data_IF_061961082287
#
_entry.id   IF_061961082287
#
_cell.length_a   1.000
_cell.length_b   1.000
_cell.length_c   1.000
_cell.angle_alpha   90.00
_cell.angle_beta   90.00
_cell.angle_gamma   90.00
#
_symmetry.space_group_name_H-M   'P 1'
#
loop_
_entity.id
_entity.type
_entity.pdbx_description
1 polymer ?
#
# COMPACT_ATOMS: atom_id res chain seq x y z
N UNK A 1 0.04 -22.50 -22.57
CA UNK A 1 -0.30 -21.19 -21.62
C UNK A 1 -1.10 -21.77 -20.17
N UNK A 2 -0.25 -21.78 -19.23
CA UNK A 2 -0.44 -21.87 -17.88
C UNK A 2 -2.07 -20.66 -17.94
N UNK A 3 -3.45 -21.40 -17.20
CA UNK A 3 -4.39 -20.96 -17.18
C UNK A 3 -4.26 -19.87 -15.39
N UNK A 4 -4.51 -18.35 -15.96
CA UNK A 4 -5.21 -17.53 -14.04
C UNK A 4 -6.29 -17.97 -14.08
N UNK A 5 -6.64 -18.02 -12.42
CA UNK A 5 -7.85 -18.28 -11.99
C UNK A 5 -7.91 -17.43 -11.31
N UNK A 6 -9.87 -17.03 -11.59
CA UNK A 6 -10.62 -15.95 -10.76
C UNK A 6 -11.78 -16.75 -10.44
N UNK A 7 -11.54 -17.05 -9.35
CA UNK A 7 -13.08 -17.91 -8.77
C UNK A 7 -14.15 -16.88 -8.25
N UNK A 8 -15.27 -16.87 -8.68
CA UNK A 8 -16.56 -15.81 -7.99
C UNK A 8 -16.20 -16.62 -6.18
N UNK A 9 -16.06 -15.45 -5.29
CA UNK A 9 -16.37 -15.78 -3.65
C UNK A 9 -17.57 -15.49 -3.04
N UNK A 10 -18.21 -16.20 -2.79
CA UNK A 10 -19.15 -15.68 -1.23
C UNK A 10 -18.49 -15.40 0.04
N UNK A 11 -18.68 -14.21 0.31
CA UNK A 11 -18.36 -13.28 1.56
C UNK A 11 -19.04 -14.33 2.67
N UNK A 12 -18.22 -14.39 4.10
CA UNK A 12 -18.79 -14.84 5.21
C UNK A 12 -19.50 -14.13 5.84
N UNK A 13 -21.04 -14.69 6.19
CA UNK A 13 -22.17 -13.82 6.35
C UNK A 13 -22.52 -12.88 7.61
N UNK A 14 -21.17 -13.10 8.22
CA UNK A 14 -21.25 -11.59 9.51
C UNK A 14 -20.03 -10.43 9.08
N UNK A 15 -19.82 -10.54 7.82
CA UNK A 15 -19.39 -9.16 6.84
C UNK A 15 -20.20 -8.38 6.88
N UNK A 16 -21.34 -8.28 6.44
CA UNK A 16 -22.45 -7.51 6.40
C UNK A 16 -22.73 -6.74 8.07
N UNK A 17 -21.99 -6.87 9.05
CA UNK A 17 -22.43 -6.42 10.05
C UNK A 17 -21.07 -5.79 10.26
N UNK A 18 -19.84 -6.09 10.08
CA UNK A 18 -18.49 -5.75 10.08
C UNK A 18 -18.81 -4.20 8.95
N UNK A 19 -19.03 -4.88 8.15
CA UNK A 19 -19.26 -3.66 7.28
C UNK A 19 -20.35 -2.05 7.47
N UNK A 20 -20.94 -2.52 7.85
CA UNK A 20 -21.78 -1.46 8.76
C UNK A 20 -21.30 -0.93 9.95
N UNK A 21 -20.52 -1.10 10.72
CA UNK A 21 -19.66 -1.45 12.00
C UNK A 21 -18.48 -0.01 11.02
N UNK A 22 -18.00 -0.26 10.64
CA UNK A 22 -16.63 0.22 10.04
C UNK A 22 -17.71 1.45 9.12
N UNK A 23 -18.82 1.29 8.37
CA UNK A 23 -19.62 2.62 8.03
C UNK A 23 -19.79 3.52 8.87
N UNK A 24 -20.32 3.29 10.17
CA UNK A 24 -21.04 4.02 11.24
C UNK A 24 -19.30 4.56 12.07
N UNK A 25 -18.69 4.06 12.19
CA UNK A 25 -17.02 4.86 12.47
C UNK A 25 -16.78 5.67 11.59
N UNK A 26 -16.73 5.54 9.94
CA UNK A 26 -16.19 6.69 8.83
C UNK A 26 -16.95 7.51 9.07
N UNK A 27 -18.24 7.64 9.28
CA UNK A 27 -19.41 8.57 9.29
C UNK A 27 -19.29 9.66 10.37
N UNK A 28 -19.00 8.73 11.89
CA UNK A 28 -18.46 10.07 12.89
C UNK A 28 -16.88 10.94 12.57
N UNK A 29 -15.62 9.80 12.20
CA UNK A 29 -14.29 10.15 12.09
C UNK A 29 -13.91 11.38 11.06
N UNK A 30 -14.94 10.96 10.08
CA UNK A 30 -14.58 11.83 8.31
C UNK A 30 -15.48 12.93 7.98
N UNK A 31 -16.51 12.91 9.35
CA UNK A 31 -17.33 14.03 8.82
C UNK A 31 -16.94 15.50 8.99
N UNK A 32 -16.16 15.83 9.40
CA UNK A 32 -15.11 16.73 9.25
C UNK A 32 -14.08 16.86 7.81
N UNK A 33 -13.79 16.11 7.55
CA UNK A 33 -13.34 15.69 6.08
C UNK A 33 -13.64 16.69 4.98
N UNK A 34 -13.22 17.44 4.22
CA UNK A 34 -13.04 18.08 2.94
C UNK A 34 -13.34 16.83 1.74
N UNK A 35 -13.91 17.00 0.79
CA UNK A 35 -13.97 15.64 -0.63
C UNK A 35 -12.10 15.19 -1.22
N UNK A 36 -11.52 16.63 -1.30
CA UNK A 36 -10.00 16.65 -1.88
C UNK A 36 -9.13 16.11 -0.68
N UNK A 37 -9.54 16.27 0.79
CA UNK A 37 -8.84 15.83 1.38
C UNK A 37 -9.18 14.20 1.44
N UNK A 38 -10.19 13.56 1.48
CA UNK A 38 -10.57 12.16 1.26
C UNK A 38 -10.28 10.94 -0.28
N UNK A 39 -9.82 12.52 -1.57
CA UNK A 39 -9.31 12.06 -2.02
C UNK A 39 -7.52 11.36 -2.12
N UNK A 40 -7.38 12.31 -1.20
CA UNK A 40 -5.69 10.96 -0.87
C UNK A 40 -5.77 10.06 -0.66
N UNK A 41 -6.92 9.16 -0.11
CA UNK A 41 -6.81 8.03 -0.21
C UNK A 41 -6.37 7.37 0.89
N UNK A 42 -5.24 6.04 0.48
CA UNK A 42 -4.32 5.95 1.21
C UNK A 42 -3.15 6.74 1.58
N UNK A 43 -2.67 7.73 0.65
CA UNK A 43 -1.27 8.99 0.91
C UNK A 43 -2.20 10.16 2.46
N UNK A 44 -3.57 9.64 2.49
CA UNK A 44 -4.02 10.75 3.46
C UNK A 44 -3.34 10.63 4.81
N UNK A 45 -2.52 11.75 5.80
CA UNK A 45 -1.87 11.14 6.67
C UNK A 45 -2.72 11.35 8.12
N UNK A 46 -3.04 10.51 9.33
CA UNK A 46 -3.30 10.90 10.68
C UNK A 46 -3.28 9.98 11.88
N UNK A 47 -2.33 10.19 12.01
CA UNK A 47 -1.68 9.41 13.44
C UNK A 47 -3.17 9.25 14.35
N UNK A 48 -4.01 9.92 14.38
CA UNK A 48 -5.15 10.32 15.46
C UNK A 48 -5.98 9.16 14.94
N UNK A 49 -6.22 9.23 14.14
CA UNK A 49 -7.09 8.35 13.45
C UNK A 49 -6.75 6.75 13.18
N UNK A 50 -5.39 6.70 13.21
CA UNK A 50 -4.74 4.77 13.50
C UNK A 50 -4.58 4.59 14.61
N UNK A 51 -4.93 5.95 15.41
CA UNK A 51 -4.83 5.11 16.73
C UNK A 51 -6.74 4.94 17.47
N UNK A 52 -7.66 5.11 16.67
CA UNK A 52 -9.21 5.10 17.03
C UNK A 52 -9.30 3.90 16.20
N UNK A 53 -8.71 3.83 14.82
CA UNK A 53 -8.96 2.32 14.03
C UNK A 53 -8.49 0.91 14.92
N UNK A 54 -7.03 1.43 15.60
CA UNK A 54 -6.35 0.38 16.07
C UNK A 54 -7.37 0.15 17.91
N UNK A 55 -7.89 1.04 18.21
CA UNK A 55 -8.87 0.78 19.67
C UNK A 55 -10.00 0.12 19.19
N UNK A 56 -10.21 0.36 17.80
CA UNK A 56 -11.52 -1.09 17.24
C UNK A 56 -11.50 -2.52 16.71
N UNK A 57 -9.78 -2.11 17.05
CA UNK A 57 -9.37 -3.58 16.68
C UNK A 57 -8.87 -4.11 15.13
N UNK A 58 -9.02 -2.86 14.24
CA UNK A 58 -9.14 -2.89 12.59
C UNK A 58 -7.67 -2.27 12.28
N UNK A 59 -6.66 -2.66 12.71
CA UNK A 59 -5.31 -2.62 12.70
C UNK A 59 -4.52 -3.89 13.27
N UNK A 60 -3.68 -4.85 12.18
CA UNK A 60 -3.15 -5.87 12.62
C UNK A 60 -4.29 -7.24 12.64
N UNK A 61 -5.40 -6.56 12.13
CA UNK A 61 -6.27 -7.72 12.03
C UNK A 61 -6.44 -9.36 12.00
N UNK A 62 -5.22 -9.71 11.14
CA UNK A 62 -4.60 -10.24 11.10
C UNK A 62 -3.89 -11.77 12.02
N UNK A 63 -3.32 -10.95 12.61
CA UNK A 63 -2.08 -11.08 13.51
C UNK A 63 -1.80 -11.55 14.72
N UNK A 64 -1.15 -12.46 15.12
CA UNK A 64 -1.58 -13.15 16.29
C UNK A 64 -2.05 -12.17 17.39
N UNK A 65 -3.47 -12.87 18.33
CA UNK A 65 -3.78 -12.34 19.70
C UNK A 65 -2.81 -11.60 20.16
N UNK A 66 -2.01 -12.60 21.13
CA UNK A 66 -0.14 -12.83 21.58
C UNK A 66 0.31 -11.24 21.66
N UNK A 67 0.28 -10.80 20.27
CA UNK A 67 0.63 -9.27 19.69
C UNK A 67 0.19 -8.45 19.46
N UNK A 68 -1.23 -8.55 19.78
CA UNK A 68 -2.40 -7.82 19.71
C UNK A 68 -2.92 -7.33 18.36
N UNK A 69 -3.10 -8.54 17.44
CA UNK A 69 -3.64 -8.68 16.39
C UNK A 69 -5.42 -9.88 16.64
N UNK A 70 -6.54 -10.35 15.72
CA UNK A 70 -7.35 -10.05 16.30
C UNK A 70 -7.43 -11.96 15.48
N UNK A 71 -6.63 -12.14 14.72
CA UNK A 71 -6.67 -13.29 14.46
C UNK A 71 -7.77 -13.35 13.16
N UNK A 72 -8.35 -12.51 12.91
CA UNK A 72 -9.44 -12.30 11.62
C UNK A 72 -8.46 -12.96 10.36
N UNK A 73 -9.59 -13.14 9.82
CA UNK A 73 -9.31 -13.84 8.58
C UNK A 73 -8.81 -12.75 6.99
N UNK A 74 -8.14 -13.35 6.36
CA UNK A 74 -8.06 -11.91 5.24
C UNK A 74 -9.24 -11.16 4.29
N UNK A 75 -10.47 -12.20 4.65
CA UNK A 75 -11.94 -11.61 3.83
C UNK A 75 -12.21 -10.67 4.89
N UNK A 76 -12.43 -10.61 6.36
CA UNK A 76 -12.65 -9.55 7.51
C UNK A 76 -11.59 -8.54 6.95
N UNK A 77 -10.58 -8.64 7.14
CA UNK A 77 -9.63 -7.39 6.89
C UNK A 77 -9.75 -6.83 5.37
N UNK A 78 -9.92 -7.80 4.17
CA UNK A 78 -10.01 -6.90 2.70
C UNK A 78 -11.65 -6.01 3.13
N UNK A 79 -12.72 -6.62 3.73
CA UNK A 79 -13.76 -5.43 4.02
C UNK A 79 -13.36 -4.29 4.74
N UNK A 80 -12.53 -4.00 5.73
CA UNK A 80 -12.06 -3.10 6.38
C UNK A 80 -11.37 -1.95 5.90
N UNK A 81 -10.72 -2.50 4.71
CA UNK A 81 -9.59 -1.81 3.66
C UNK A 81 -10.63 -0.98 2.78
N UNK A 82 -11.42 -2.06 2.07
CA UNK A 82 -12.34 -2.07 1.38
C UNK A 82 -13.43 -0.39 1.38
N UNK A 83 -13.96 -0.44 2.88
CA UNK A 83 -14.56 0.76 3.17
C UNK A 83 -13.73 1.90 3.72
N UNK A 84 -12.56 1.72 4.52
CA UNK A 84 -11.58 2.75 4.50
C UNK A 84 -11.32 3.45 3.32
N UNK A 85 -11.16 3.21 2.27
CA UNK A 85 -10.44 3.39 0.89
C UNK A 85 -11.79 3.86 0.39
N UNK A 86 -12.68 3.59 0.31
CA UNK A 86 -13.97 3.83 -0.58
C UNK A 86 -14.53 5.13 -0.03
N UNK A 87 -14.42 5.69 1.54
CA UNK A 87 -14.83 6.63 2.33
C UNK A 87 -13.30 7.99 2.33
N UNK A 88 -12.19 7.12 2.20
CA UNK A 88 -11.11 8.34 2.11
C UNK A 88 -10.52 8.46 3.29
N UNK A 89 -10.79 7.34 3.82
CA UNK A 89 -10.18 7.57 5.22
C UNK A 89 -8.30 7.83 5.14
N UNK A 90 -7.94 8.61 6.13
CA UNK A 90 -6.45 9.48 6.32
C UNK A 90 -5.65 7.84 6.74
N UNK A 91 -5.26 7.09 6.58
CA UNK A 91 -4.89 5.91 6.65
C UNK A 91 -3.04 5.60 6.55
N UNK A 92 -2.55 6.31 5.86
CA UNK A 92 -0.73 6.69 5.54
C UNK A 92 -0.15 6.61 6.34
N UNK A 93 -0.49 6.73 7.97
CA UNK A 93 0.31 6.45 9.48
C UNK A 93 0.40 5.20 9.69
N UNK A 94 -0.47 4.10 9.66
CA UNK A 94 -0.29 2.74 9.98
C UNK A 94 -0.40 2.01 8.63
N UNK A 95 -0.40 2.67 7.25
CA UNK A 95 -0.81 1.50 6.09
C UNK A 95 0.82 0.25 6.05
N UNK A 96 1.56 1.36 6.00
CA UNK A 96 2.98 0.59 5.59
C UNK A 96 3.00 -0.51 6.74
N UNK A 97 2.85 0.35 8.14
CA UNK A 97 2.87 -1.09 9.13
C UNK A 97 2.15 -2.14 9.05
N UNK A 98 0.72 -1.89 9.02
CA UNK A 98 -0.13 -3.06 9.30
C UNK A 98 -0.20 -3.78 8.19
N UNK A 99 0.14 -3.31 6.71
CA UNK A 99 0.29 -4.05 5.14
C UNK A 99 1.29 -5.07 5.19
N UNK A 100 2.33 -4.15 5.62
CA UNK A 100 3.79 -5.08 4.83
C UNK A 100 4.53 -5.35 6.17
N UNK A 101 5.00 -4.07 7.40
CA UNK A 101 6.17 -4.42 8.49
C UNK A 101 5.67 -5.34 9.18
N UNK A 102 4.50 -5.47 9.76
CA UNK A 102 4.20 -5.65 10.44
C UNK A 102 3.78 -7.36 10.46
N UNK A 103 3.06 -7.85 9.25
CA UNK A 103 3.11 -9.36 8.62
C UNK A 103 4.90 -9.55 8.08
N UNK A 104 6.21 -9.00 7.99
CA UNK A 104 7.10 -9.48 8.01
C UNK A 104 7.63 -9.60 9.21
N UNK A 105 7.36 -8.83 10.05
CA UNK A 105 7.56 -9.21 11.55
C UNK A 105 7.73 -9.99 12.26
N UNK A 106 5.67 -10.54 12.10
CA UNK A 106 5.27 -11.92 12.50
C UNK A 106 5.90 -13.29 11.96
N UNK A 107 6.14 -12.93 10.64
CA UNK A 107 6.89 -14.04 9.57
C UNK A 107 8.46 -14.65 10.15
N UNK A 108 8.85 -13.35 10.23
CA UNK A 108 10.54 -13.88 9.66
C UNK A 108 11.33 -13.13 11.39
N UNK A 109 10.69 -12.22 11.99
CA UNK A 109 11.25 -11.70 13.09
C UNK A 109 11.25 -13.02 14.49
N UNK A 110 12.43 -12.60 15.46
CA UNK A 110 12.42 -13.34 16.40
C UNK A 110 11.45 -13.06 17.51
N UNK A 111 11.06 -13.97 18.56
CA UNK A 111 9.84 -13.52 19.42
C UNK A 111 10.07 -12.34 19.76
N UNK A 112 11.41 -11.94 20.73
CA UNK A 112 11.68 -10.69 21.26
C UNK A 112 11.36 -9.50 20.16
N UNK A 113 11.74 -9.21 19.10
CA UNK A 113 11.50 -8.62 18.06
C UNK A 113 10.04 -8.33 18.13
N UNK A 114 9.27 -9.44 17.45
CA UNK A 114 8.00 -9.57 17.79
C UNK A 114 7.59 -8.74 19.00
N UNK A 115 7.81 -9.23 20.71
CA UNK A 115 6.81 -8.33 21.15
C UNK A 115 7.43 -7.11 21.71
N UNK A 116 8.73 -6.36 20.97
CA UNK A 116 9.07 -5.44 20.93
C UNK A 116 8.36 -4.59 20.10
N UNK A 117 7.93 -4.98 19.02
CA UNK A 117 7.19 -3.74 17.89
C UNK A 117 6.07 -4.05 17.51
N UNK A 118 5.24 -5.39 17.43
CA UNK A 118 4.15 -5.52 16.67
C UNK A 118 3.03 -5.22 17.93
N UNK A 119 3.00 -5.08 19.16
CA UNK A 119 1.85 -4.70 19.95
C UNK A 119 1.70 -3.28 19.81
N UNK A 120 2.86 -2.39 19.37
CA UNK A 120 2.78 -0.77 19.64
C UNK A 120 2.53 -0.80 18.17
N UNK A 121 2.71 -0.90 17.13
CA UNK A 121 1.96 -1.01 15.44
C UNK A 121 0.32 -1.66 15.77
N UNK A 122 -0.29 -2.70 16.59
CA UNK A 122 -1.25 -3.14 16.15
C UNK A 122 -2.19 -1.79 17.64
N UNK A 123 -1.63 -0.85 18.27
CA UNK A 123 -2.43 0.18 18.79
C UNK A 123 -2.53 1.54 17.74
N UNK A 124 -1.68 0.92 16.95
CA UNK A 124 -1.46 2.53 16.14
C UNK A 124 -0.90 3.48 16.50
N UNK A 125 0.53 3.02 17.41
CA UNK A 125 1.41 4.09 18.31
C UNK A 125 2.67 4.18 17.90
N UNK A 126 2.79 3.07 16.58
CA UNK A 126 4.25 2.80 16.09
C UNK A 126 3.87 2.61 14.54
N UNK A 127 4.63 3.65 13.59
CA UNK A 127 4.67 3.74 12.36
C UNK A 127 6.00 3.29 11.70
N UNK A 128 5.72 2.31 10.66
CA UNK A 128 6.71 1.69 9.82
C UNK A 128 6.82 2.58 8.26
N UNK A 129 8.02 2.44 8.23
CA UNK A 129 8.50 2.75 6.83
C UNK A 129 9.12 1.51 5.96
N UNK A 130 9.64 1.63 4.87
CA UNK A 130 9.98 0.52 3.57
C UNK A 130 11.56 1.01 3.11
N UNK A 131 12.27 0.97 3.27
CA UNK A 131 13.22 1.36 2.37
C UNK A 131 13.97 -0.08 1.07
N UNK A 132 13.10 0.15 0.18
CA UNK A 132 13.83 -0.52 -1.13
C UNK A 132 14.89 0.14 -2.32
N UNK A 133 14.09 0.77 -2.57
CA UNK A 133 14.51 1.88 -3.85
C UNK A 133 16.06 2.51 -3.24
N UNK A 134 16.75 2.62 -4.44
CA UNK A 134 17.57 3.59 -4.20
C UNK A 134 17.97 4.89 -5.60
N UNK A 135 17.92 5.82 -5.33
CA UNK A 135 18.44 6.60 -6.89
C UNK A 135 19.10 6.04 -7.99
N UNK A 136 19.66 4.99 -8.07
CA UNK A 136 20.06 4.11 -9.38
C UNK A 136 19.09 2.58 -9.27
N UNK A 137 17.96 2.40 -8.48
CA UNK A 137 17.82 0.89 -8.84
C UNK A 137 16.61 1.25 -8.21
N UNK A 138 15.20 1.20 -8.90
CA UNK A 138 13.94 1.28 -8.18
C UNK A 138 13.54 -0.12 -9.13
N UNK A 139 12.96 -0.22 -10.29
CA UNK A 139 12.73 -1.45 -10.69
C UNK A 139 13.60 -2.61 -10.68
N UNK A 140 14.96 -2.35 -11.12
CA UNK A 140 16.33 -3.26 -11.02
C UNK A 140 16.32 -3.41 -9.43
N UNK A 141 15.56 -3.92 -8.75
CA UNK A 141 15.98 -3.77 -7.12
C UNK A 141 17.07 -4.75 -6.76
N UNK A 142 17.82 -5.55 -7.63
CA UNK A 142 18.47 -6.50 -7.47
C UNK A 142 19.83 -5.81 -7.49
N UNK A 143 19.66 -4.63 -8.07
CA UNK A 143 21.17 -3.61 -8.05
C UNK A 143 21.38 -2.71 -7.40
N UNK A 144 20.86 -2.98 -5.98
CA UNK A 144 20.98 -1.64 -4.64
C UNK A 144 22.64 -2.19 -4.46
N UNK A 145 22.90 -0.88 -4.28
CA UNK A 145 24.23 -0.77 -3.79
C UNK A 145 24.40 -0.59 -1.86
N UNK A 146 23.43 0.12 -1.12
CA UNK A 146 22.96 0.29 0.55
C UNK A 146 23.84 -1.03 0.43
N UNK A 147 24.95 -1.11 1.77
CA UNK A 147 25.42 -2.19 2.13
C UNK A 147 25.32 -2.51 3.99
N UNK A 148 25.91 -3.72 4.25
CA UNK A 148 25.89 -3.47 5.57
C UNK A 148 27.57 -4.74 5.67
N UNK A 149 27.99 -4.71 6.56
CA UNK A 149 29.36 -5.19 6.61
C UNK A 149 29.06 -5.36 8.23
N UNK A 150 29.55 -6.59 9.08
CA UNK A 150 29.70 -7.11 9.78
C UNK A 150 30.46 -6.67 10.95
N UNK A 151 30.40 -6.17 12.51
CA UNK A 151 31.02 -5.89 13.42
C UNK A 151 30.76 -6.49 14.58
N UNK A 152 31.65 -6.36 15.87
CA UNK A 152 31.35 -6.91 16.77
C UNK A 152 29.74 -6.77 17.47
N UNK A 153 29.23 -7.61 17.49
CA UNK A 153 27.46 -7.30 18.49
C UNK A 153 27.04 -6.94 16.95
N UNK A 154 27.09 -6.99 15.74
CA UNK A 154 25.77 -6.42 14.86
C UNK A 154 26.60 -5.84 13.57
N UNK A 155 26.20 -4.67 12.88
CA UNK A 155 26.05 -4.77 11.36
C UNK A 155 26.51 -3.02 11.52
N UNK A 156 27.30 -2.46 10.95
CA UNK A 156 27.55 -0.87 10.25
C UNK A 156 26.51 -0.98 8.47
N UNK A 157 25.60 0.05 8.53
CA UNK A 157 24.76 0.09 7.52
C UNK A 157 25.52 1.22 6.45
N UNK A 158 25.92 1.56 5.62
CA UNK A 158 26.50 2.49 4.03
C UNK A 158 25.74 2.77 3.10
N UNK A 159 25.00 3.85 3.16
CA UNK A 159 24.07 3.84 1.01
C UNK A 159 23.16 5.16 1.75
N UNK A 160 22.16 4.43 0.81
CA UNK A 160 20.73 5.41 0.69
C UNK A 160 19.88 4.80 0.11
N UNK A 161 18.69 5.36 0.60
CA UNK A 161 17.12 5.13 -0.07
C UNK A 161 16.34 6.41 -0.53
N UNK A 162 16.10 5.81 -1.35
CA UNK A 162 15.06 6.91 -1.98
C UNK A 162 13.31 6.70 -2.69
N UNK A 163 12.35 7.74 -2.66
CA UNK A 163 11.39 7.34 -2.36
C UNK A 163 10.36 6.26 -1.29
N UNK A 164 10.99 6.76 -0.42
CA UNK A 164 10.61 5.72 1.30
C UNK A 164 9.21 6.52 1.33
N UNK A 165 8.15 5.88 1.76
CA UNK A 165 7.14 6.80 1.69
C UNK A 165 7.13 7.01 3.71
N UNK A 166 6.56 8.12 3.88
CA UNK A 166 6.42 8.74 5.29
C UNK A 166 7.85 8.85 6.07
N UNK A 167 8.74 8.45 5.65
CA UNK A 167 10.01 8.30 6.30
C UNK A 167 10.02 9.64 6.92
N UNK A 168 10.43 10.20 7.24
CA UNK A 168 10.03 11.74 7.97
C UNK A 168 9.15 11.18 9.09
N UNK A 169 7.86 10.63 8.85
CA UNK A 169 7.51 10.54 10.19
C UNK A 169 7.06 8.82 11.10
N UNK A 170 7.63 8.35 10.19
CA UNK A 170 8.03 7.08 10.85
C UNK A 170 8.77 6.75 11.78
N UNK A 171 8.91 6.22 13.10
CA UNK A 171 10.01 5.59 14.22
C UNK A 171 10.81 4.67 13.14
N UNK A 172 10.53 3.82 12.70
CA UNK A 172 11.02 2.57 12.18
C UNK A 172 11.74 2.27 10.88
N UNK A 173 12.47 2.09 10.46
CA UNK A 173 12.16 1.16 8.85
C UNK A 173 12.61 -0.26 8.92
N UNK A 174 12.11 -1.32 7.56
CA UNK A 174 12.84 -1.96 7.10
C UNK A 174 13.52 -1.60 6.10
N UNK A 175 14.57 -1.95 6.04
CA UNK A 175 15.42 -1.74 5.07
C UNK A 175 16.50 -2.80 4.36
N UNK A 176 16.19 -2.62 2.80
CA UNK A 176 17.08 -3.83 1.79
C UNK A 176 18.37 -3.36 1.51
N UNK A 177 19.02 -4.14 2.28
CA UNK A 177 20.67 -4.20 1.86
C UNK A 177 21.67 -5.13 1.27
N UNK A 178 22.41 -4.62 0.74
CA UNK A 178 23.65 -5.95 0.49
C UNK A 178 24.63 -6.18 1.79
N UNK A 179 24.64 -7.67 2.14
CA UNK A 179 25.30 -7.87 3.37
C UNK A 179 26.37 -8.65 2.81
N UNK A 180 26.57 -9.61 1.59
CA UNK A 180 27.59 -10.22 0.68
C UNK A 180 27.82 -9.35 -0.62
N UNK A 181 29.30 -9.86 -1.07
CA UNK A 181 29.47 -8.97 -2.52
C UNK A 181 28.29 -10.18 -3.69
N UNK A 182 28.18 -9.39 -4.52
CA UNK A 182 27.09 -10.16 -5.62
C UNK A 182 27.57 -10.78 -6.60
N UNK A 183 27.28 -12.18 -5.75
CA UNK A 183 27.08 -13.60 -6.52
C UNK A 183 26.79 -13.75 -8.05
N UNK A 184 27.08 -15.40 -7.95
CA UNK A 184 26.81 -15.57 -9.70
C UNK A 184 25.53 -15.46 -9.87
N UNK A 185 24.18 -15.40 -8.54
CA UNK A 185 22.61 -15.33 -8.69
C UNK A 185 22.76 -13.90 -8.01
N UNK A 186 22.28 -12.84 -9.01
CA UNK A 186 21.83 -11.60 -9.13
C UNK A 186 20.98 -11.08 -8.11
N UNK A 187 19.97 -12.05 -7.17
CA UNK A 187 19.31 -11.75 -6.00
C UNK A 187 20.24 -12.58 -4.59
N UNK A 188 21.29 -12.51 -4.22
CA UNK A 188 22.10 -13.54 -3.37
C UNK A 188 22.50 -11.98 -2.78
N UNK A 189 22.76 -12.28 -0.84
CA UNK A 189 23.56 -10.97 -0.60
C UNK A 189 22.83 -10.18 -0.21
N UNK A 190 21.16 -10.28 -0.38
CA UNK A 190 20.75 -9.05 -0.06
C UNK A 190 19.66 -9.44 1.68
N UNK A 191 19.91 -8.93 2.36
CA UNK A 191 19.13 -8.87 3.19
C UNK A 191 18.57 -7.73 3.96
N UNK A 192 17.37 -8.14 4.41
CA UNK A 192 16.30 -7.21 5.36
C UNK A 192 16.55 -7.00 7.13
N UNK A 193 17.27 -4.99 7.04
CA UNK A 193 17.47 -4.79 8.82
C UNK A 193 16.23 -3.76 9.19
N UNK A 194 15.75 -4.47 10.67
CA UNK A 194 15.09 -3.14 11.59
C UNK A 194 15.70 -2.18 11.77
N UNK A 195 15.67 -0.95 11.39
CA UNK A 195 16.47 0.26 11.89
C UNK A 195 15.95 1.48 12.16
N UNK A 196 16.16 1.71 13.82
CA UNK A 196 15.60 3.01 14.19
C UNK A 196 15.77 4.03 13.15
N UNK A 197 15.24 5.06 13.19
CA UNK A 197 15.18 5.78 12.05
C UNK A 197 15.91 7.38 12.95
N UNK A 198 16.02 7.29 14.64
CA UNK A 198 16.87 8.42 15.19
C UNK A 198 17.85 8.02 15.59
N UNK A 199 18.73 6.58 14.91
CA UNK A 199 19.86 6.31 14.94
C UNK A 199 21.26 6.94 14.33
N UNK A 200 22.24 7.48 15.49
CA UNK A 200 23.23 8.31 14.76
C UNK A 200 23.94 7.93 13.01
N UNK A 201 24.19 8.47 12.83
CA UNK A 201 24.32 8.69 10.88
C UNK A 201 23.04 8.77 10.17
N UNK A 202 21.69 8.22 10.77
CA UNK A 202 20.59 8.35 9.53
C UNK A 202 20.47 10.02 9.07
N UNK A 203 20.31 9.88 8.63
CA UNK A 203 19.81 11.43 8.03
C UNK A 203 18.53 11.49 6.90
N UNK A 204 17.60 11.89 6.78
CA UNK A 204 16.32 12.12 6.41
C UNK A 204 16.00 12.84 5.96
N UNK A 205 15.76 12.82 4.24
CA UNK A 205 15.34 14.54 3.43
C UNK A 205 14.06 14.23 2.54
N UNK A 206 12.83 14.92 3.25
CA UNK A 206 11.58 14.79 2.94
C UNK A 206 11.43 15.33 0.92
N UNK A 207 10.88 14.57 0.38
CA UNK A 207 10.58 15.37 -0.94
C UNK A 207 9.14 15.85 -1.45
N UNK A 208 8.78 16.55 -1.74
CA UNK A 208 7.50 17.44 -2.07
C UNK A 208 7.29 17.10 -3.18
N UNK A 209 6.34 16.66 -3.64
CA UNK A 209 5.81 16.33 -5.25
C UNK A 209 5.26 17.61 -6.06
N UNK A 210 4.69 16.79 -6.98
CA UNK A 210 4.12 18.43 -7.67
C UNK A 210 2.90 19.28 -7.28
N UNK A 211 2.19 18.33 -6.34
CA UNK A 211 0.94 19.48 -5.29
C UNK A 211 1.76 19.82 -4.30
N UNK A 212 2.70 19.73 -4.14
CA UNK A 212 3.25 20.54 -2.79
C UNK A 212 3.53 19.18 -1.47
N UNK A 213 3.09 18.14 -1.41
CA UNK A 213 3.32 17.40 -0.36
C UNK A 213 4.15 16.62 -0.09
N UNK A 214 4.73 15.98 0.87
CA UNK A 214 5.76 15.57 1.34
C UNK A 214 5.89 14.26 1.75
N UNK A 215 5.33 13.25 0.81
CA UNK A 215 4.87 12.05 0.92
C UNK A 215 6.18 11.17 1.16
N UNK A 216 7.05 11.61 0.34
CA UNK A 216 8.68 10.29 0.64
C UNK A 216 9.57 11.07 0.94
N UNK A 217 10.48 10.41 1.38
CA UNK A 217 11.85 10.55 1.68
C UNK A 217 13.19 9.83 1.26
N UNK A 218 14.03 10.68 0.95
CA UNK A 218 15.66 10.11 0.86
C UNK A 218 16.34 9.78 2.18
N UNK A 219 16.72 8.70 2.50
CA UNK A 219 17.16 8.62 3.55
C UNK A 219 18.57 8.06 3.23
N UNK A 220 19.88 8.60 4.38
CA UNK A 220 21.27 8.63 4.05
C UNK A 220 21.70 7.64 5.36
N UNK A 221 22.47 6.94 5.05
CA UNK A 221 23.40 5.91 5.94
C UNK A 221 24.42 6.29 6.05
N UNK A 222 25.16 6.71 7.30
CA UNK A 222 26.44 7.01 6.97
C UNK A 222 27.24 6.12 8.14
N UNK A 223 27.35 5.10 8.62
CA UNK A 223 28.17 4.59 9.63
C UNK A 223 26.87 4.08 10.38
N UNK A 224 25.99 3.70 10.31
CA UNK A 224 25.10 3.16 11.33
C UNK A 224 24.80 1.94 11.62
N UNK A 225 24.97 2.08 13.23
CA UNK A 225 25.23 0.84 13.63
C UNK A 225 23.47 0.02 13.86
N UNK A 226 23.77 -1.04 13.51
CA UNK A 226 22.36 -1.76 13.93
C UNK A 226 23.33 -3.19 14.34
N UNK A 227 22.04 -3.79 15.35
CA UNK A 227 22.59 -5.04 16.62
C UNK A 227 22.16 -6.43 15.51
N UNK A 228 22.77 -7.31 16.01
CA UNK A 228 22.65 -8.32 15.23
C UNK A 228 20.96 -8.95 15.14
N UNK A 229 20.04 -8.55 16.51
CA UNK A 229 18.76 -8.91 16.36
C UNK A 229 17.99 -8.34 16.02
N UNK A 230 18.29 -7.16 15.22
CA UNK A 230 17.90 -6.50 14.37
C UNK A 230 17.60 -6.63 12.53
N UNK A 231 18.51 -7.88 12.69
CA UNK A 231 18.16 -8.74 11.13
C UNK A 231 17.13 -9.38 11.13
N UNK A 232 16.35 -8.88 9.79
CA UNK A 232 15.35 -9.49 9.80
C UNK A 232 15.13 -10.99 9.26
N UNK A 233 14.80 -12.06 10.10
CA UNK A 233 15.23 -13.53 9.34
C UNK A 233 16.72 -14.12 9.19
N UNK A 234 17.31 -14.76 8.45
CA UNK A 234 18.57 -14.98 8.36
C UNK A 234 18.91 -14.08 7.15
N UNK A 235 20.35 -14.58 7.31
CA UNK A 235 21.25 -13.31 6.21
C UNK A 235 21.27 -13.88 4.88
N UNK A 236 21.20 -12.89 3.53
CA UNK A 236 21.01 -13.25 2.37
C UNK A 236 19.58 -14.09 2.22
N UNK A 237 18.94 -13.43 3.02
CA UNK A 237 17.17 -14.47 2.65
C UNK A 237 16.12 -12.85 2.03
N UNK A 238 16.98 -11.89 2.16
CA UNK A 238 16.18 -10.29 1.81
C UNK A 238 15.05 -10.54 0.67
N UNK A 239 15.85 -11.21 -0.20
CA UNK A 239 15.24 -11.15 -1.61
C UNK A 239 13.61 -12.39 -1.57
N UNK A 240 13.57 -13.41 -0.74
CA UNK A 240 12.48 -14.13 -0.33
C UNK A 240 11.36 -13.18 0.52
N UNK A 241 12.16 -12.77 1.09
CA UNK A 241 11.06 -11.54 1.99
C UNK A 241 10.23 -10.42 1.57
N UNK A 242 11.06 -9.98 0.42
CA UNK A 242 10.56 -9.05 -0.58
C UNK A 242 9.66 -9.59 -1.16
N UNK A 243 9.92 -10.74 -1.75
CA UNK A 243 9.07 -11.96 -2.92
C UNK A 243 7.40 -11.88 -1.83
N UNK A 244 7.91 -12.26 -0.97
CA UNK A 244 6.47 -12.52 0.11
C UNK A 244 5.75 -11.78 0.39
N UNK A 245 6.26 -10.24 0.66
CA UNK A 245 5.83 -8.83 1.04
C UNK A 245 5.14 -8.73 -0.38
N UNK A 246 5.40 -8.62 -1.55
CA UNK A 246 4.98 -7.93 -3.15
C UNK A 246 3.74 -8.83 -3.49
N UNK A 247 3.53 -10.01 -2.77
CA UNK A 247 2.21 -11.02 -3.34
C UNK A 247 1.19 -10.71 -2.44
N UNK A 248 0.90 -9.97 -1.17
CA UNK A 248 0.34 -9.53 -0.59
C UNK A 248 -0.16 -7.85 -0.42
N UNK A 249 1.01 -7.48 -1.42
CA UNK A 249 0.80 -5.96 -1.71
C UNK A 249 -0.33 -5.51 -3.17
N UNK A 250 0.08 -6.75 -3.73
CA UNK A 250 -0.34 -6.51 -5.15
C UNK A 250 -2.07 -6.63 -5.55
N UNK A 251 -2.66 -6.92 -4.40
CA UNK A 251 -4.28 -7.51 -4.98
C UNK A 251 -5.22 -6.58 -4.13
N UNK A 252 -4.88 -6.02 -2.86
CA UNK A 252 -6.05 -4.95 -2.48
C UNK A 252 -6.73 -4.10 -2.87
N UNK A 253 -7.87 -3.62 -2.39
CA UNK A 253 -8.36 -2.47 -2.57
C UNK A 253 -7.89 -1.46 -3.50
N UNK A 254 -6.74 -0.89 -2.42
CA UNK A 254 -6.08 -0.28 -2.88
C UNK A 254 -5.50 0.30 -4.14
N UNK A 255 -5.46 -0.92 -4.85
CA UNK A 255 -4.95 -0.83 -6.51
C UNK A 255 -5.96 -0.72 -7.63
N UNK A 256 -7.55 -0.33 -6.56
CA UNK A 256 -8.26 0.59 -7.65
C UNK A 256 -9.02 1.20 -7.26
N UNK A 257 -9.08 1.99 -6.19
CA UNK A 257 -9.78 2.66 -4.94
C UNK A 257 -8.98 4.17 -4.54
N UNK A 258 -7.65 4.27 -5.39
CA UNK A 258 -7.18 5.44 -5.12
C UNK A 258 -8.24 6.57 -6.06
N UNK A 259 -8.82 6.73 -6.51
CA UNK A 259 -9.49 7.34 -7.51
C UNK A 259 -11.05 7.75 -7.24
N UNK A 260 -11.36 6.42 -5.84
CA UNK A 260 -12.72 6.36 -6.16
C UNK A 260 -13.69 7.64 -5.89
N UNK A 261 -13.16 8.07 -4.71
CA UNK A 261 -13.85 9.28 -4.44
C UNK A 261 -14.40 10.39 -5.22
N UNK A 262 -13.56 10.69 -6.40
CA UNK A 262 -13.46 11.45 -7.45
C UNK A 262 -15.29 11.09 -8.21
N UNK A 263 -15.03 9.33 -7.96
CA UNK A 263 -16.49 8.88 -9.19
C UNK A 263 -18.03 9.13 -7.79
N UNK A 264 -17.28 8.69 -6.00
CA UNK A 264 -18.60 9.16 -5.67
C UNK A 264 -18.72 10.86 -5.27
N UNK A 265 -17.97 11.57 -5.47
CA UNK A 265 -18.59 13.47 -5.82
C UNK A 265 -19.18 13.53 -7.06
N UNK A 266 -18.75 12.98 -7.94
CA UNK A 266 -19.53 12.77 -9.31
C UNK A 266 -20.78 12.17 -9.18
N UNK A 267 -21.03 11.33 -8.54
CA UNK A 267 -22.74 10.86 -8.48
C UNK A 267 -23.74 11.89 -7.13
N UNK A 268 -22.86 12.18 -6.19
CA UNK A 268 -23.20 13.28 -5.32
C UNK A 268 -23.19 14.82 -5.74
N UNK A 269 -22.58 14.87 -6.88
CA UNK A 269 -23.45 16.29 -7.81
C UNK A 269 -24.45 16.12 -8.68
N UNK A 270 -25.16 14.88 -9.04
CA UNK A 270 -26.45 14.57 -10.04
C UNK A 270 -27.09 14.50 -9.01
N UNK A 271 -28.20 15.90 -9.39
CA UNK A 271 -29.44 15.98 -9.19
C UNK A 271 -30.51 15.16 -9.21
N UNK A 272 -30.26 14.09 -9.56
CA UNK A 272 -31.50 12.71 -10.44
C UNK A 272 -31.35 12.34 -11.65
N UNK A 273 -31.19 13.62 -12.25
CA UNK A 273 -30.72 13.17 -13.95
C UNK A 273 -29.74 13.99 -14.71
N UNK A 274 -29.49 13.12 -15.68
CA UNK A 274 -27.54 13.49 -16.20
C UNK A 274 -28.15 12.89 -17.79
N UNK A 275 -27.52 13.43 -18.64
CA UNK A 275 -27.51 12.78 -19.67
C UNK A 275 -26.84 11.73 -20.52
N UNK A 276 -27.34 11.17 -21.51
CA UNK A 276 -26.54 9.98 -21.93
C UNK A 276 -25.17 9.91 -22.14
N UNK A 277 -24.44 10.95 -21.75
CA UNK A 277 -22.90 10.98 -21.88
C UNK A 277 -22.19 10.26 -20.54
N UNK A 278 -23.11 11.38 -19.32
CA UNK A 278 -22.80 11.07 -17.94
C UNK A 278 -23.54 9.75 -17.31
N UNK A 279 -24.63 9.19 -18.43
CA UNK A 279 -24.70 7.90 -17.39
C UNK A 279 -23.97 6.79 -18.47
N UNK A 280 -23.38 7.02 -19.55
CA UNK A 280 -22.55 5.99 -20.27
C UNK A 280 -21.38 6.06 -19.48
N UNK A 281 -20.89 7.13 -19.17
CA UNK A 281 -19.33 7.15 -18.48
C UNK A 281 -19.89 6.61 -17.04
N UNK A 282 -20.75 6.64 -16.04
CA UNK A 282 -20.99 6.21 -14.79
C UNK A 282 -21.11 4.82 -15.05
N UNK A 283 -21.69 4.25 -15.91
CA UNK A 283 -21.80 2.84 -16.38
C UNK A 283 -20.83 2.19 -16.85
N UNK A 284 -19.57 2.42 -17.57
CA UNK A 284 -18.50 2.46 -17.58
C UNK A 284 -17.49 2.11 -16.49
N UNK A 285 -17.02 3.09 -15.50
CA UNK A 285 -16.94 3.26 -14.52
C UNK A 285 -17.53 2.26 -13.43
N UNK A 286 -18.71 1.91 -13.70
CA UNK A 286 -18.91 1.23 -12.66
C UNK A 286 -18.78 -0.52 -12.85
N UNK A 287 -19.01 -0.53 -14.18
CA UNK A 287 -18.29 -2.14 -14.86
C UNK A 287 -16.66 -1.94 -14.16
N UNK A 288 -15.71 -1.27 -14.64
CA UNK A 288 -14.52 -1.71 -14.33
C UNK A 288 -14.01 -1.76 -12.89
N UNK A 289 -14.83 -1.25 -11.88
CA UNK A 289 -15.02 -1.21 -10.95
C UNK A 289 -15.58 -2.85 -9.90
N UNK A 290 -17.16 -3.36 -11.02
CA UNK A 290 -16.63 -4.00 -10.16
C UNK A 290 -16.20 -5.48 -10.52
N UNK A 291 -15.32 -5.14 -12.24
CA UNK A 291 -14.51 -6.18 -12.76
C UNK A 291 -13.62 -6.18 -11.76
N UNK A 292 -12.90 -5.33 -11.34
CA UNK A 292 -11.97 -5.45 -10.22
C UNK A 292 -12.06 -5.67 -9.25
N UNK A 293 -13.10 -5.55 -8.31
CA UNK A 293 -13.57 -5.62 -7.25
C UNK A 293 -13.22 -7.41 -7.11
N UNK A 294 -14.37 -7.99 -7.92
CA UNK A 294 -14.61 -9.70 -8.24
C UNK A 294 -13.36 -10.34 -8.47
N UNK A 295 -11.94 -9.40 -9.33
CA UNK A 295 -11.18 -10.45 -9.74
C UNK A 295 -10.39 -10.15 -7.78
N UNK A 296 -10.26 -9.02 -7.31
CA UNK A 296 -9.51 -8.54 -5.95
C UNK A 296 -10.02 -9.73 -4.63
N UNK A 297 -11.64 -10.01 -4.53
CA UNK A 297 -11.70 -10.59 -3.88
C UNK A 297 -11.73 -11.59 -4.04
N UNK A 298 -11.62 -12.74 -5.07
CA UNK A 298 -10.92 -13.76 -5.76
C UNK A 298 -9.73 -14.14 -4.82
N UNK A 299 -8.49 -12.63 -5.12
CA UNK A 299 -7.42 -13.73 -4.68
C UNK A 299 -7.22 -13.48 -3.41
N UNK A 300 -8.11 -12.86 -2.38
CA UNK A 300 -8.61 -12.45 -1.13
C UNK A 300 -9.22 -13.92 -0.95
N UNK A 301 -10.01 -14.43 -1.49
CA UNK A 301 -10.36 -15.87 -0.91
C UNK A 301 -8.99 -16.73 -0.99
N UNK A 302 -8.49 -16.87 -2.44
CA UNK A 302 -6.96 -17.89 -2.54
C UNK A 302 -6.28 -17.99 -1.32
N UNK A 303 -6.02 -16.38 -0.86
CA UNK A 303 -4.77 -16.04 0.26
C UNK A 303 -5.32 -16.68 1.32
N UNK A 304 -6.83 -16.66 1.74
CA UNK A 304 -7.23 -17.14 3.16
C UNK A 304 -7.10 -18.50 3.04
N UNK A 305 -7.14 -19.51 1.95
CA UNK A 305 -6.49 -20.46 1.47
C UNK A 305 -5.22 -21.16 2.03
N UNK A 306 -4.33 -20.00 1.68
CA UNK A 306 -3.01 -20.52 2.05
C UNK A 306 -2.18 -20.53 0.30
N UNK A 307 -2.80 -20.12 -0.68
CA UNK A 307 -2.63 -19.99 -1.60
C UNK A 307 -1.74 -18.64 -2.21
N UNK A 308 -0.26 -18.87 -3.22
CA UNK A 308 0.36 -17.23 -3.64
C UNK A 308 -0.18 -16.67 -4.99
N UNK A 309 -1.42 -16.60 -4.88
CA UNK A 309 -1.83 -16.03 -6.45
C UNK A 309 -0.84 -14.65 -6.84
N UNK A 310 0.49 -15.04 -6.81
CA UNK A 310 0.94 -14.13 -7.48
C UNK A 310 0.47 -13.58 -9.32
N UNK A 311 0.40 -14.05 -10.02
CA UNK A 311 0.16 -14.16 -11.18
C UNK A 311 -0.74 -13.27 -11.48
N UNK A 312 -2.58 -13.74 -10.89
CA UNK A 312 -3.64 -13.04 -10.72
C UNK A 312 -3.40 -11.57 -9.59
N UNK A 313 -2.63 -11.92 -8.98
CA UNK A 313 -2.21 -10.03 -8.10
C UNK A 313 -1.40 -9.35 -9.02
N UNK A 314 -0.82 -10.14 -9.93
CA UNK A 314 0.11 -9.07 -11.32
C UNK A 314 -1.05 -8.10 -11.75
N UNK A 315 -1.95 -9.20 -12.50
CA UNK A 315 -2.91 -8.52 -13.49
C UNK A 315 -3.92 -7.64 -12.95
N UNK A 316 -4.28 -8.21 -11.74
CA UNK A 316 -5.25 -6.97 -10.77
C UNK A 316 -4.60 -5.52 -10.97
N UNK A 317 -3.27 -5.85 -10.30
CA UNK A 317 -2.44 -4.35 -9.77
C UNK A 317 -2.65 -3.53 -11.22
N UNK A 318 -2.17 -4.60 -12.41
CA UNK A 318 -1.79 -3.84 -14.15
C UNK A 318 -3.27 -3.21 -14.26
N UNK A 319 -4.37 -3.71 -14.00
CA UNK A 319 -5.45 -3.16 -14.67
C UNK A 319 -6.15 -2.07 -13.96
N UNK A 320 -6.08 -2.23 -12.64
CA UNK A 320 -6.26 -1.49 -11.46
C UNK A 320 -5.68 0.18 -11.81
N UNK A 321 -4.05 -0.46 -11.84
CA UNK A 321 -3.47 1.24 -12.13
C UNK A 321 -4.15 2.19 -13.60
N UNK A 322 -4.52 1.09 -14.35
CA UNK A 322 -4.93 1.29 -15.77
C UNK A 322 -6.12 2.33 -15.15
N UNK A 323 -7.06 1.90 -14.41
CA UNK A 323 -8.74 2.50 -13.71
C UNK A 323 -7.99 3.57 -13.56
N UNK A 324 -7.35 3.67 -12.76
CA UNK A 324 -7.08 4.76 -11.29
C UNK A 324 -6.61 6.20 -12.14
N UNK A 325 -5.49 5.80 -13.22
CA UNK A 325 -5.29 7.15 -14.11
C UNK A 325 -6.18 6.83 -14.71
N UNK A 326 -6.96 6.20 -15.32
CA UNK A 326 -8.25 6.97 -16.80
C UNK A 326 -8.90 7.70 -15.70
N UNK A 327 -9.65 6.91 -14.83
CA UNK A 327 -10.75 7.56 -13.93
C UNK A 327 -11.27 9.38 -14.02
N UNK A 328 -9.96 9.99 -13.76
CA UNK A 328 -10.27 11.55 -13.78
C UNK A 328 -10.24 11.92 -15.18
N UNK A 329 -9.72 11.14 -15.98
CA UNK A 329 -10.16 11.77 -17.91
C UNK A 329 -11.70 11.36 -18.12
N UNK A 330 -11.38 10.38 -17.73
CA UNK A 330 -13.42 9.65 -18.15
C UNK A 330 -14.30 10.93 -17.25
N UNK A 331 -14.07 10.94 -16.62
CA UNK A 331 -14.99 12.12 -15.67
C UNK A 331 -14.64 13.61 -16.27
N UNK A 332 -13.63 14.03 -16.46
CA UNK A 332 -13.67 15.07 -16.82
C UNK A 332 -14.00 15.17 -18.44
N UNK A 333 -13.97 14.02 -19.42
CA UNK A 333 -15.04 14.00 -20.31
C UNK A 333 -15.95 13.85 -20.97
N UNK A 334 -16.68 13.19 -19.68
CA UNK A 334 -17.87 12.65 -19.78
C UNK A 334 -19.00 13.63 -18.67
N UNK A 335 -18.57 13.94 -18.19
CA UNK A 335 -18.91 15.63 -17.86
C UNK A 335 -19.50 16.62 -18.82
N UNK A 336 -18.12 16.68 -19.59
CA UNK A 336 -17.67 17.90 -20.72
C UNK A 336 -18.01 19.10 -20.15
N UNK A 337 -18.73 20.37 -20.63
CA UNK A 337 -19.10 22.15 -19.96
C UNK A 337 -20.04 21.88 -19.37
N UNK A 338 -20.39 20.61 -18.50
CA UNK A 338 -21.33 20.63 -17.08
C UNK A 338 -20.76 20.51 -16.21
N UNK A 339 -19.04 20.56 -16.32
CA UNK A 339 -18.36 20.48 -14.56
C UNK A 339 -19.00 22.17 -14.63
N UNK A 340 -20.02 21.95 -12.81
CA UNK A 340 -19.85 23.53 -12.29
C UNK A 340 -18.56 24.00 -12.90
N UNK A 341 -19.05 25.69 -13.44
CA UNK A 341 -18.22 26.77 -13.43
C UNK A 341 -17.71 27.00 -12.00
N UNK A 342 -18.36 26.50 -10.66
CA UNK A 342 -17.72 26.87 -9.53
C UNK A 342 -16.53 26.13 -9.43
N UNK A 343 -15.47 26.86 -8.89
CA UNK A 343 -14.24 26.01 -9.54
C UNK A 343 -13.91 25.82 -7.54
N UNK A 344 -14.71 26.16 -6.55
CA UNK A 344 -14.70 25.44 -5.09
C UNK A 344 -16.03 24.24 -5.16
N UNK A 345 -16.14 23.76 -5.83
CA UNK A 345 -17.28 22.48 -5.60
C UNK A 345 -16.16 21.47 -5.78
N UNK A 346 -16.55 20.80 -4.24
CA UNK A 346 -15.98 19.93 -3.90
C UNK A 346 -15.50 18.48 -5.17
N UNK A 347 -16.27 18.71 -6.24
CA UNK A 347 -15.96 17.28 -7.46
C UNK A 347 -14.70 18.35 -8.32
N UNK A 348 -14.95 19.72 -8.65
CA UNK A 348 -13.67 20.29 -8.97
C UNK A 348 -12.34 20.29 -8.60
N UNK A 349 -12.38 20.75 -7.37
CA UNK A 349 -11.24 20.44 -6.54
C UNK A 349 -10.29 19.22 -6.28
N UNK A 350 -11.86 17.63 -6.29
CA UNK A 350 -11.06 16.75 -6.02
C UNK A 350 -10.87 15.92 -7.85
N UNK A 351 -11.21 16.60 -8.86
CA UNK A 351 -10.77 16.03 -10.27
C UNK A 351 -9.68 16.72 -10.43
N UNK A 352 -9.26 18.26 -10.03
CA UNK A 352 -8.23 18.86 -9.96
C UNK A 352 -6.82 18.28 -9.42
N UNK A 353 -7.27 17.63 -8.14
CA UNK A 353 -6.11 17.29 -7.20
C UNK A 353 -5.70 15.83 -7.77
N UNK A 354 -7.05 14.73 -8.18
CA UNK A 354 -6.93 13.17 -9.20
C UNK A 354 -5.27 13.54 -10.14
N UNK A 355 -6.18 14.67 -11.32
CA UNK A 355 -5.26 14.33 -12.29
C UNK A 355 -4.29 15.14 -12.25
N UNK A 356 -3.76 15.65 -11.40
CA UNK A 356 -2.12 15.62 -10.97
C UNK A 356 -1.50 14.29 -10.33
N UNK A 357 -2.64 13.91 -9.25
CA UNK A 357 -1.53 12.80 -8.27
C UNK A 357 -1.66 11.44 -9.22
N UNK A 358 -2.78 11.20 -9.99
CA UNK A 358 -3.05 9.59 -10.88
C UNK A 358 -1.90 9.32 -11.41
N UNK A 359 -1.21 10.18 -12.13
CA UNK A 359 -0.08 10.08 -13.13
C UNK A 359 1.34 8.35 -12.48
N UNK A 360 1.41 9.20 -10.91
CA UNK A 360 1.95 8.23 -9.63
C UNK A 360 1.11 6.99 -9.44
N UNK A 361 0.39 6.30 -10.13
CA UNK A 361 -0.04 5.89 -9.29
C UNK A 361 0.25 4.02 -9.93
N UNK A 362 0.61 4.30 -11.07
CA UNK A 362 1.40 3.23 -12.05
C UNK A 362 2.84 2.47 -11.40
N UNK A 363 3.45 3.40 -10.56
CA UNK A 363 5.06 3.78 -10.33
C UNK A 363 4.98 2.92 -9.53
N UNK A 364 3.99 2.80 -8.17
CA UNK A 364 4.17 2.12 -6.92
C UNK A 364 3.97 0.38 -6.93
N UNK A 365 4.47 -0.10 -6.53
CA UNK A 365 4.10 -1.79 -6.19
C UNK A 365 4.44 -2.34 -7.23
N UNK A 366 5.37 -2.04 -8.24
CA UNK A 366 6.26 -2.21 -9.46
C UNK A 366 5.44 -1.31 -10.39
N UNK A 367 6.18 -0.97 -11.42
CA UNK A 367 5.69 -0.53 -12.74
C UNK A 367 4.44 -1.38 -13.51
N UNK A 368 3.94 -0.93 -14.74
CA UNK A 368 3.24 -1.69 -15.33
C UNK A 368 4.19 -2.69 -16.44
N UNK A 369 5.48 -1.97 -16.73
CA UNK A 369 6.06 -2.96 -17.55
C UNK A 369 6.74 -4.19 -16.84
N UNK A 370 6.98 -4.08 -15.30
CA UNK A 370 7.36 -5.08 -14.72
C UNK A 370 6.36 -5.80 -14.10
N UNK A 371 5.09 -5.91 -14.32
CA UNK A 371 3.65 -6.44 -13.72
C UNK A 371 3.65 -6.87 -15.51
N UNK A 372 3.37 -6.61 -16.39
CA UNK A 372 3.36 -7.40 -17.73
C UNK A 372 4.18 -8.20 -17.98
N UNK A 373 5.60 -7.57 -17.62
CA UNK A 373 6.98 -9.45 -17.59
C UNK A 373 6.50 -10.29 -16.55
N UNK A 374 5.86 -10.37 -15.30
CA UNK A 374 5.33 -10.99 -14.18
C UNK A 374 4.18 -11.89 -14.99
N UNK A 375 3.43 -11.04 -15.77
CA UNK A 375 2.25 -11.93 -16.45
C UNK A 375 2.41 -12.62 -17.81
N UNK A 376 3.23 -11.95 -18.18
CA UNK A 376 3.90 -12.88 -19.71
C UNK A 376 4.65 -14.38 -19.04
N UNK A 377 4.97 -14.11 -17.92
CA UNK A 377 5.84 -15.16 -17.37
C UNK A 377 5.30 -16.41 -17.03
N UNK A 378 4.24 -15.72 -16.46
CA UNK A 378 2.82 -16.56 -15.39
C UNK A 378 2.16 -17.28 -16.52
N UNK A 379 1.76 -16.93 -17.51
CA UNK A 379 0.93 -17.35 -19.03
C UNK A 379 1.96 -17.87 -19.75
N UNK A 380 3.30 -18.26 -19.59
CA UNK A 380 4.30 -19.40 -20.14
C UNK A 380 4.76 -18.42 -21.51
N UNK A 381 4.81 -17.21 -21.53
CA UNK A 381 5.24 -16.54 -22.69
C UNK A 381 6.51 -16.36 -22.54
N UNK A 382 7.77 -16.00 -23.42
CA UNK A 382 8.98 -16.10 -23.76
C UNK A 382 9.15 -14.28 -23.71
#
# INVERSE_FOLDING_TARGET
LQNFNFTPLKMPPDVASLRRAVRAFLDTELAELKAVDKAQSWAGYSADFSRKLAAKGWVGMTWPKALGGSEASALHRYVVIEELLAAGAPVAAHWIADRQSGTLLVRYASEAVQQRFVPAMARGEMFFCIGMSEPNSGSDLASIKTKAHRVDGGWVINGSKLWTTNAHRSQIMIALVRTTAQGQARHAGLSQFIIDLSSEGVKINSIADHLGARHFGEIFFDNVFVSDDMLLGAEGDGWNQVNSELALERSGPERYLSSYRLFAELLESLDGECDDATTQTIGEITADLWTLRQMSMSIAGQLAEGSEPSLEASMVKDLGACFEQNLPHSVQAGIGASIPSDRDSDLSETLSYLLMASPAFSLRGGTREILRGIIARGLGLK
#
